data_IF_961664247417
#
_entry.id   IF_961664247417
#
_cell.length_a   1.000
_cell.length_b   1.000
_cell.length_c   1.000
_cell.angle_alpha   90.00
_cell.angle_beta   90.00
_cell.angle_gamma   90.00
#
_symmetry.space_group_name_H-M   'P 1'
#
loop_
_entity.id
_entity.type
_entity.pdbx_description
1 polymer ?
#
# COMPACT_ATOMS: atom_id res chain seq x y z
N UNK A 1 0.18 -14.52 11.77
CA UNK A 1 -0.73 -12.96 12.31
C UNK A 1 0.34 -11.94 11.63
N UNK A 2 1.41 -11.92 11.49
CA UNK A 2 2.36 -10.73 10.52
C UNK A 2 1.58 -10.34 9.10
N UNK A 3 1.06 -11.25 8.85
CA UNK A 3 0.09 -11.34 7.31
C UNK A 3 -0.97 -10.71 7.73
N UNK A 4 -1.90 -11.72 8.62
CA UNK A 4 -3.28 -10.97 8.97
C UNK A 4 -3.03 -9.46 9.29
N UNK A 5 -2.11 -9.07 10.15
CA UNK A 5 -1.58 -7.87 10.49
C UNK A 5 -1.55 -6.70 9.57
N UNK A 6 -0.50 -7.51 8.16
CA UNK A 6 -0.32 -6.69 6.98
C UNK A 6 -1.50 -6.39 6.39
N UNK A 7 -3.14 -7.22 6.34
CA UNK A 7 -4.02 -7.48 5.67
C UNK A 7 -4.41 -6.27 6.65
N UNK A 8 -4.69 -6.56 8.10
CA UNK A 8 -5.55 -5.84 9.02
C UNK A 8 -4.86 -4.28 9.27
N UNK A 9 -3.92 -4.39 8.91
CA UNK A 9 -3.92 -2.44 9.21
C UNK A 9 -4.05 -1.31 7.95
N UNK A 10 -5.36 -1.76 7.28
CA UNK A 10 -5.97 -1.08 6.55
C UNK A 10 -5.64 -0.67 5.10
N UNK A 11 -4.71 -1.75 4.65
CA UNK A 11 -4.13 -1.61 3.36
C UNK A 11 -4.90 -3.35 3.13
N UNK A 12 -5.51 -3.39 2.23
CA UNK A 12 -6.13 -4.47 1.05
C UNK A 12 -4.81 -4.15 0.32
N UNK A 13 -4.93 -5.22 -0.46
CA UNK A 13 -4.05 -5.25 -1.49
C UNK A 13 -4.24 -4.10 -2.41
N UNK A 14 -4.33 -3.20 -2.21
CA UNK A 14 -4.67 -1.98 -2.93
C UNK A 14 -3.81 -1.83 -3.97
N UNK A 15 -4.50 -1.33 -5.00
CA UNK A 15 -3.49 -0.67 -6.69
C UNK A 15 -2.21 -0.03 -5.71
N UNK A 16 -2.58 0.57 -5.14
CA UNK A 16 -1.68 1.49 -4.19
C UNK A 16 -0.33 0.79 -3.27
N UNK A 17 -0.28 0.03 -3.28
CA UNK A 17 0.79 -1.12 -2.19
C UNK A 17 1.50 -1.77 -3.86
N UNK A 18 1.06 -2.04 -4.64
CA UNK A 18 1.54 -2.20 -6.39
C UNK A 18 3.07 -0.45 -6.31
N UNK A 19 4.01 -1.03 -6.59
CA UNK A 19 4.94 0.67 -7.10
C UNK A 19 4.25 1.45 -7.55
N UNK A 20 3.66 2.52 -7.81
CA UNK A 20 3.06 3.98 -8.51
C UNK A 20 3.46 3.28 -10.16
N UNK A 21 4.54 3.08 -10.43
CA UNK A 21 4.70 2.85 -12.25
C UNK A 21 4.14 1.56 -12.70
N UNK A 22 3.56 1.01 -11.66
CA UNK A 22 2.29 -0.24 -12.21
C UNK A 22 1.18 -0.26 -12.46
N UNK A 23 0.97 0.92 -11.33
CA UNK A 23 -0.54 1.45 -12.03
C UNK A 23 -0.75 2.67 -12.07
N UNK A 24 0.17 3.54 -13.09
CA UNK A 24 -0.27 4.59 -13.89
C UNK A 24 -0.90 4.11 -15.17
N UNK A 25 -2.28 4.57 -15.35
CA UNK A 25 -2.77 3.90 -16.84
C UNK A 25 -1.93 4.44 -17.61
N UNK A 26 -1.16 4.00 -18.68
CA UNK A 26 0.18 4.50 -19.38
C UNK A 26 -0.50 5.44 -20.00
N UNK A 27 0.57 6.71 -19.46
CA UNK A 27 0.02 8.00 -19.86
C UNK A 27 0.42 8.06 -21.52
N UNK A 28 -0.66 8.33 -22.01
CA UNK A 28 -0.83 8.41 -23.68
C UNK A 28 0.45 9.89 -23.81
N UNK A 29 0.60 10.55 -22.87
CA UNK A 29 1.78 11.82 -23.33
C UNK A 29 3.09 11.25 -22.98
N UNK A 30 3.39 10.11 -22.56
CA UNK A 30 5.05 9.24 -22.88
C UNK A 30 5.02 8.74 -24.15
N UNK A 31 3.64 8.38 -25.06
CA UNK A 31 4.21 7.87 -26.32
C UNK A 31 4.12 8.90 -27.19
N UNK A 32 3.95 10.27 -26.89
CA UNK A 32 4.65 11.31 -27.80
C UNK A 32 5.57 11.75 -27.82
N UNK A 33 6.30 11.39 -26.70
CA UNK A 33 7.63 11.66 -26.84
C UNK A 33 8.94 10.85 -27.80
N UNK A 34 8.49 9.87 -27.99
CA UNK A 34 9.53 9.02 -28.84
C UNK A 34 8.64 8.66 -30.51
N UNK A 35 7.99 9.61 -30.73
CA UNK A 35 8.02 9.39 -32.26
C UNK A 35 8.78 10.17 -32.87
N UNK A 36 9.82 10.17 -32.13
CA UNK A 36 11.36 10.56 -33.37
C UNK A 36 10.74 9.60 -35.13
N UNK A 37 10.87 10.23 -35.72
CA UNK A 37 11.05 9.32 -37.26
C UNK A 37 11.78 8.46 -37.13
N UNK A 38 11.87 7.56 -37.16
CA UNK A 38 13.05 6.28 -37.46
C UNK A 38 12.73 6.30 -38.82
N UNK A 39 13.92 6.56 -39.66
CA UNK A 39 13.72 6.42 -41.34
C UNK A 39 13.38 4.69 -41.83
N UNK A 40 12.42 4.69 -42.59
CA UNK A 40 11.70 3.12 -42.28
C UNK A 40 13.29 2.67 -43.41
N UNK A 41 13.85 1.69 -43.04
CA UNK A 41 14.27 0.30 -43.92
C UNK A 41 13.77 -0.14 -44.83
N UNK A 42 13.87 0.02 -45.90
CA UNK A 42 13.19 -0.77 -47.22
C UNK A 42 13.73 -1.67 -47.28
N UNK A 43 12.79 -3.22 -47.19
CA UNK A 43 12.88 -4.07 -47.50
C UNK A 43 12.52 -3.91 -49.07
N UNK A 44 13.33 -4.06 -49.97
CA UNK A 44 13.07 -4.45 -51.53
C UNK A 44 12.81 -5.71 -51.76
N UNK A 45 11.95 -6.63 -51.21
CA UNK A 45 11.21 -7.39 -52.77
C UNK A 45 10.83 -7.29 -53.92
N UNK A 46 11.62 -7.41 -55.01
CA UNK A 46 11.19 -7.50 -56.23
C UNK A 46 10.31 -8.63 -56.79
N UNK A 47 8.87 -8.21 -57.40
CA UNK A 47 8.53 -8.90 -58.76
C UNK A 47 7.31 -8.53 -59.04
N UNK A 48 7.35 -7.90 -59.93
CA UNK A 48 6.30 -7.53 -61.00
C UNK A 48 4.66 -7.16 -61.04
N UNK A 49 4.84 -6.45 -61.91
CA UNK A 49 3.85 -6.08 -63.32
C UNK A 49 2.33 -6.01 -62.62
N UNK A 50 2.13 -4.69 -63.43
CA UNK A 50 1.15 -4.58 -64.18
C UNK A 50 -0.31 -3.67 -63.75
N UNK A 51 -0.57 -2.38 -63.92
CA UNK A 51 -1.23 -1.38 -65.06
C UNK A 51 -2.47 -0.77 -64.31
N UNK A 52 -2.52 0.22 -64.39
CA UNK A 52 -3.22 1.05 -65.04
C UNK A 52 -3.99 1.77 -64.02
N UNK A 53 -3.66 3.32 -63.81
CA UNK A 53 -4.71 4.56 -63.91
C UNK A 53 -6.05 4.64 -64.67
N UNK A 54 -6.77 5.70 -64.42
CA UNK A 54 -6.75 6.65 -63.55
C UNK A 54 -8.41 7.16 -63.43
N UNK A 55 -8.43 8.09 -62.24
CA UNK A 55 -9.36 9.44 -62.83
C UNK A 55 -9.95 9.87 -61.33
N UNK A 56 -9.76 11.22 -60.93
CA UNK A 56 -10.05 12.45 -60.62
C UNK A 56 -11.56 12.12 -59.39
N UNK A 57 -11.69 12.53 -58.27
CA UNK A 57 -12.11 13.51 -58.30
C UNK A 57 -12.20 14.73 -56.77
N UNK A 58 -12.13 15.79 -57.34
CA UNK A 58 -11.70 16.40 -56.23
C UNK A 58 -13.10 17.18 -55.24
N UNK A 59 -13.36 16.77 -53.98
CA UNK A 59 -14.02 17.82 -53.38
C UNK A 59 -12.82 18.60 -52.11
N UNK A 60 -13.25 20.05 -52.41
CA UNK A 60 -13.01 21.16 -50.80
C UNK A 60 -13.48 20.67 -50.16
N UNK A 61 -12.41 20.78 -48.45
CA UNK A 61 -12.83 20.98 -47.20
C UNK A 61 -12.90 22.25 -46.72
N UNK A 62 -13.71 22.82 -46.29
CA UNK A 62 -13.47 24.10 -45.91
C UNK A 62 -12.92 24.08 -44.25
N UNK A 63 -12.24 24.74 -44.70
CA UNK A 63 -11.53 24.79 -43.13
C UNK A 63 -12.27 25.83 -42.47
N UNK A 64 -12.64 26.15 -41.33
CA UNK A 64 -13.53 27.23 -40.70
C UNK A 64 -12.54 27.22 -39.11
N UNK A 65 -11.50 28.59 -39.53
CA UNK A 65 -10.90 29.04 -38.54
C UNK A 65 -12.14 29.57 -37.43
N UNK A 66 -11.80 29.77 -36.13
CA UNK A 66 -12.12 30.28 -35.09
C UNK A 66 -11.22 30.68 -34.39
N UNK A 67 -11.49 32.04 -34.42
CA UNK A 67 -10.42 33.48 -34.27
C UNK A 67 -11.61 33.80 -33.12
N UNK A 68 -10.88 33.35 -31.39
CA UNK A 68 -10.99 34.40 -30.14
C UNK A 68 -10.50 35.22 -30.15
N UNK A 69 -10.74 36.67 -29.96
CA UNK A 69 -10.28 37.71 -30.30
C UNK A 69 -11.04 38.20 -28.41
N UNK A 70 -9.70 38.17 -27.82
CA UNK A 70 -10.32 39.10 -26.15
C UNK A 70 -9.39 40.24 -26.27
N UNK A 71 -10.45 41.83 -26.04
CA UNK A 71 -9.71 42.56 -25.74
C UNK A 71 -8.37 43.05 -24.99
N UNK A 72 -7.37 43.44 -25.25
CA UNK A 72 -6.58 44.48 -24.42
C UNK A 72 -7.14 45.57 -23.65
N UNK A 73 -7.38 46.34 -22.92
CA UNK A 73 -7.46 47.25 -22.12
C UNK A 73 -6.05 47.98 -22.19
N UNK A 74 -5.62 48.87 -22.51
CA UNK A 74 -4.75 49.98 -22.28
C UNK A 74 -5.38 50.66 -20.85
N UNK A 75 -4.55 50.48 -19.82
CA UNK A 75 -4.38 51.64 -19.03
C UNK A 75 -3.98 51.32 -17.51
N UNK A 76 -2.48 52.02 -17.68
CA UNK A 76 -1.64 52.37 -16.62
C UNK A 76 -0.42 52.30 -16.55
N UNK A 77 0.23 53.18 -16.96
CA UNK A 77 1.35 53.72 -17.05
C UNK A 77 1.15 54.89 -15.64
N UNK A 78 2.28 54.65 -14.80
CA UNK A 78 2.86 55.38 -13.73
C UNK A 78 2.86 54.66 -12.57
N UNK A 79 4.34 54.47 -12.14
CA UNK A 79 5.08 54.55 -10.89
C UNK A 79 6.37 53.98 -10.74
N UNK A 80 7.27 54.64 -11.22
CA UNK A 80 8.60 54.04 -10.72
C UNK A 80 8.98 54.87 -9.45
N UNK A 81 9.45 55.01 -8.63
CA UNK A 81 10.76 55.63 -8.34
C UNK A 81 12.14 55.09 -8.60
N UNK A 82 12.28 56.30 -9.14
CA UNK A 82 14.23 56.76 -9.32
C UNK A 82 15.13 55.75 -8.60
N UNK A 83 15.86 55.51 -8.80
CA UNK A 83 17.56 54.67 -8.90
C UNK A 83 18.24 56.37 -7.87
N UNK A 84 18.73 55.58 -6.59
CA UNK A 84 19.81 56.32 -6.49
C UNK A 84 21.05 55.31 -5.96
N UNK A 85 22.46 55.62 -6.93
CA UNK A 85 22.75 55.05 -7.23
C UNK A 85 24.19 55.07 -5.86
N UNK A 86 24.61 53.87 -5.07
CA UNK A 86 25.73 54.12 -4.71
C UNK A 86 26.89 53.15 -4.88
N UNK A 87 27.96 53.50 -4.85
CA UNK A 87 29.20 53.27 -5.88
C UNK A 87 30.15 52.07 -4.65
N UNK A 88 31.23 51.36 -5.23
CA UNK A 88 31.61 50.55 -4.23
C UNK A 88 32.04 50.66 -3.87
N UNK A 89 32.34 49.92 -2.71
CA UNK A 89 34.04 50.06 -1.56
C UNK A 89 34.15 48.58 -1.58
N UNK A 90 35.34 48.35 -1.39
CA UNK A 90 36.25 47.37 -1.73
C UNK A 90 36.08 46.28 -0.32
N UNK A 91 36.61 45.07 -0.97
CA UNK A 91 37.45 43.92 -0.14
C UNK A 91 36.73 43.72 1.42
N UNK A 92 36.78 42.54 1.15
CA UNK A 92 37.18 41.45 2.34
C UNK A 92 37.46 40.08 2.14
N UNK A 93 38.13 39.60 1.61
CA UNK A 93 38.31 37.59 1.92
C UNK A 93 37.28 36.75 2.02
N UNK A 94 38.14 36.10 0.66
CA UNK A 94 37.95 34.48 0.36
C UNK A 94 37.95 34.17 2.08
N UNK A 95 36.59 33.27 2.68
CA UNK A 95 37.27 31.81 2.82
C UNK A 95 36.79 30.83 2.12
N UNK A 96 37.84 30.29 1.32
CA UNK A 96 36.86 28.90 0.44
C UNK A 96 36.75 27.75 1.60
N UNK A 97 35.63 28.31 2.10
CA UNK A 97 35.48 26.46 2.71
C UNK A 97 35.05 25.17 2.15
N UNK A 98 36.02 24.36 1.49
CA UNK A 98 35.80 23.84 0.08
C UNK A 98 34.37 22.18 1.24
N UNK A 99 33.58 22.60 2.40
CA UNK A 99 32.94 21.45 3.13
C UNK A 99 31.63 21.65 2.41
N UNK A 100 31.45 22.66 1.91
CA UNK A 100 29.66 22.42 1.24
C UNK A 100 30.15 22.24 -0.47
N UNK A 101 30.58 21.19 -0.72
CA UNK A 101 30.61 21.02 -2.65
C UNK A 101 28.56 20.64 -2.52
N UNK A 102 28.46 21.14 -3.49
CA UNK A 102 27.47 20.90 -3.94
C UNK A 102 27.12 19.43 -4.13
N UNK A 103 26.04 18.61 -3.03
CA UNK A 103 26.19 17.53 -3.41
C UNK A 103 24.99 17.36 -5.09
N UNK A 104 26.24 16.82 -6.11
CA UNK A 104 25.56 16.24 -7.84
C UNK A 104 24.23 15.66 -7.32
N UNK A 105 22.99 15.99 -7.75
CA UNK A 105 21.84 15.01 -7.56
C UNK A 105 21.87 13.97 -7.71
N UNK A 106 22.50 12.82 -7.03
CA UNK A 106 22.32 11.45 -6.78
C UNK A 106 21.45 10.81 -6.05
N UNK A 107 20.28 10.41 -6.16
CA UNK A 107 18.89 9.75 -5.55
C UNK A 107 19.34 9.39 -4.39
N UNK A 108 19.12 9.16 -3.63
CA UNK A 108 19.40 8.95 -2.16
C UNK A 108 19.18 7.37 -2.58
N UNK A 109 20.13 6.52 -1.60
CA UNK A 109 20.00 5.15 -2.27
C UNK A 109 19.19 4.10 -1.28
N UNK A 110 18.59 5.09 0.12
CA UNK A 110 17.57 4.54 0.22
C UNK A 110 16.02 5.66 0.92
N UNK A 111 15.28 5.41 0.60
CA UNK A 111 14.16 6.45 0.28
C UNK A 111 12.61 5.79 1.43
N UNK A 112 12.80 6.88 2.47
CA UNK A 112 11.26 6.49 3.28
C UNK A 112 9.79 6.80 2.52
N UNK A 113 9.24 6.01 2.07
CA UNK A 113 7.67 6.25 1.69
C UNK A 113 6.79 6.68 2.20
N UNK A 114 6.49 5.79 3.43
CA UNK A 114 5.32 5.99 4.06
C UNK A 114 5.38 5.68 5.69
N UNK A 115 5.02 5.94 6.10
CA UNK A 115 4.57 5.31 7.89
C UNK A 115 2.92 5.45 8.13
N UNK A 116 3.20 4.52 8.73
CA UNK A 116 1.42 4.22 8.70
C UNK A 116 0.97 3.47 10.61
N UNK A 117 0.43 4.30 11.51
CA UNK A 117 -0.05 4.08 12.86
C UNK A 117 -1.24 3.56 12.36
N UNK A 118 -1.58 2.43 13.86
CA UNK A 118 -2.87 2.43 13.58
C UNK A 118 -2.96 2.01 15.48
N UNK A 119 -4.36 2.06 15.96
CA UNK A 119 -4.45 1.61 16.95
C UNK A 119 -6.24 0.88 17.23
N UNK A 120 -6.34 -0.18 17.88
CA UNK A 120 -7.15 -1.54 17.55
C UNK A 120 -7.75 -1.81 18.89
N UNK A 121 -8.77 -1.79 19.29
CA UNK A 121 -9.36 -2.05 20.25
C UNK A 121 -10.65 -2.77 19.65
N UNK A 122 -9.90 -4.03 20.86
CA UNK A 122 -11.52 -5.44 20.66
C UNK A 122 -12.06 -5.62 22.35
N UNK A 123 -13.66 -4.98 22.09
CA UNK A 123 -13.85 -4.78 23.47
C UNK A 123 -13.77 -5.92 24.27
N UNK A 124 -13.74 -6.07 25.76
CA UNK A 124 -13.99 -6.88 26.80
C UNK A 124 -15.82 -7.63 26.28
N UNK A 125 -15.71 -8.40 26.51
CA UNK A 125 -16.95 -9.36 26.78
C UNK A 125 -17.11 -9.62 28.02
N UNK A 126 -18.54 -10.40 28.66
CA UNK A 126 -18.70 -10.43 30.30
C UNK A 126 -17.58 -11.39 30.99
N UNK A 127 -17.47 -12.41 29.74
CA UNK A 127 -16.63 -13.36 29.98
C UNK A 127 -15.34 -14.16 28.95
N UNK A 128 -14.99 -12.62 28.46
CA UNK A 128 -14.23 -12.84 27.23
C UNK A 128 -13.06 -11.88 27.08
N UNK A 129 -12.00 -12.43 26.31
CA UNK A 129 -10.54 -11.27 25.98
C UNK A 129 -11.13 -10.20 25.58
N UNK A 130 -10.41 -9.05 26.14
CA UNK A 130 -10.33 -7.75 25.44
C UNK A 130 -8.87 -7.82 24.65
N UNK A 131 -9.11 -6.76 23.64
CA UNK A 131 -7.58 -6.57 23.49
C UNK A 131 -7.64 -4.88 23.01
N UNK A 132 -6.18 -4.41 23.52
CA UNK A 132 -5.61 -3.08 22.75
C UNK A 132 -4.43 -3.22 21.70
N UNK A 133 -4.67 -2.84 20.71
CA UNK A 133 -3.43 -3.02 20.34
C UNK A 133 -2.74 -1.72 19.58
N UNK A 134 -1.62 -1.45 19.25
CA UNK A 134 -0.75 -0.52 18.81
C UNK A 134 0.33 -0.79 18.04
N UNK A 135 -0.26 -0.41 16.29
CA UNK A 135 0.96 -1.03 15.62
C UNK A 135 1.31 0.06 14.61
N UNK A 136 2.99 -0.06 14.27
CA UNK A 136 3.47 1.33 13.59
C UNK A 136 4.46 0.43 12.48
N UNK A 137 4.32 0.68 11.54
CA UNK A 137 4.91 0.39 10.04
C UNK A 137 5.74 1.34 9.37
N UNK A 138 6.52 1.02 8.26
CA UNK A 138 7.37 1.87 7.31
C UNK A 138 7.36 1.32 6.75
N UNK A 139 7.80 1.94 5.34
CA UNK A 139 8.36 1.54 4.03
C UNK A 139 9.30 2.41 3.51
N UNK A 140 10.14 1.34 3.08
CA UNK A 140 11.72 2.05 2.40
C UNK A 140 11.76 1.20 1.53
N UNK A 141 12.27 2.06 0.47
CA UNK A 141 12.45 1.68 -1.28
C UNK A 141 14.13 2.46 -1.42
N UNK A 142 14.55 1.24 -2.17
CA UNK A 142 15.51 1.77 -2.65
C UNK A 142 15.37 1.99 -4.46
N UNK A 143 15.91 3.21 -4.63
CA UNK A 143 16.07 3.70 -5.83
C UNK A 143 16.48 2.65 -6.76
N UNK A 144 17.61 2.51 -6.43
CA UNK A 144 18.57 1.07 -7.29
C UNK A 144 18.07 0.11 -7.90
N UNK A 145 17.07 -0.34 -6.43
CA UNK A 145 16.45 -1.29 -6.47
C UNK A 145 15.26 -1.58 -7.27
N UNK A 146 14.36 -0.45 -7.84
CA UNK A 146 12.73 -0.69 -8.05
C UNK A 146 12.00 -1.72 -7.84
N UNK A 147 12.56 -3.23 -8.05
CA UNK A 147 11.63 -4.23 -7.89
C UNK A 147 11.40 -4.31 -6.18
N UNK A 148 12.04 -3.93 -5.15
CA UNK A 148 12.55 -4.60 -4.14
C UNK A 148 12.44 -3.23 -2.99
N UNK A 149 11.70 -3.34 -1.72
CA UNK A 149 11.33 -2.99 -0.70
C UNK A 149 11.23 -3.49 0.31
N UNK A 150 11.29 -2.68 1.83
CA UNK A 150 11.28 -3.35 2.93
C UNK A 150 10.38 -2.43 3.89
N UNK A 151 9.32 -3.92 5.02
CA UNK A 151 8.52 -3.13 5.64
C UNK A 151 8.95 -3.34 6.52
N UNK A 152 9.43 -2.73 7.75
CA UNK A 152 9.49 -2.70 9.36
C UNK A 152 8.01 -2.82 9.81
N UNK A 153 7.82 -3.48 10.93
CA UNK A 153 6.45 -3.28 11.57
C UNK A 153 6.88 -4.27 12.97
N UNK A 154 6.38 -3.11 14.05
CA UNK A 154 5.91 -3.00 15.21
C UNK A 154 5.00 -3.03 16.18
N UNK A 155 4.61 -4.26 17.06
CA UNK A 155 3.32 -4.22 17.37
C UNK A 155 3.17 -4.34 18.67
N UNK A 156 2.57 -3.95 19.73
CA UNK A 156 2.11 -4.43 21.23
C UNK A 156 0.64 -4.28 21.64
N UNK A 157 0.74 -5.51 21.87
CA UNK A 157 -1.08 -5.72 22.62
C UNK A 157 -0.85 -5.85 24.05
N UNK A 158 -1.99 -5.02 24.50
CA UNK A 158 -2.57 -5.06 25.68
C UNK A 158 -3.60 -5.63 26.20
N UNK A 159 -3.86 -6.93 26.92
CA UNK A 159 -4.95 -7.79 27.01
C UNK A 159 -5.78 -7.54 28.54
N UNK A 160 -7.37 -7.78 27.96
CA UNK A 160 -7.92 -7.62 29.37
C UNK A 160 -8.57 -8.28 29.06
N UNK A 161 -8.88 -9.61 30.42
CA UNK A 161 -9.66 -10.29 30.29
C UNK A 161 -9.45 -11.32 31.11
N UNK A 162 -10.34 -12.64 31.58
CA UNK A 162 -10.68 -13.36 32.28
C UNK A 162 -8.87 -13.97 32.52
N UNK A 163 -8.89 -14.44 33.76
CA UNK A 163 -7.84 -14.64 33.91
C UNK A 163 -7.54 -16.49 34.32
N UNK A 164 -8.93 -16.83 33.39
CA UNK A 164 -8.91 -18.03 32.85
C UNK A 164 -8.40 -18.52 31.72
N UNK A 165 -7.79 -17.46 31.02
CA UNK A 165 -7.27 -18.03 29.85
C UNK A 165 -5.37 -18.42 29.70
N UNK A 166 -4.98 -18.07 31.25
CA UNK A 166 -3.73 -18.15 31.48
C UNK A 166 -2.73 -17.40 30.65
N UNK A 167 -3.18 -16.20 29.73
CA UNK A 167 -2.52 -15.47 28.58
C UNK A 167 -1.74 -14.41 29.90
N UNK A 168 -0.86 -13.50 28.79
CA UNK A 168 0.72 -12.57 29.58
C UNK A 168 -0.74 -11.78 29.43
N UNK A 169 -0.54 -10.08 29.95
CA UNK A 169 -1.06 -9.41 30.02
C UNK A 169 -0.54 -8.35 28.61
N UNK A 170 0.49 -8.85 28.08
CA UNK A 170 1.00 -7.91 27.08
C UNK A 170 1.42 -9.18 25.99
N UNK A 171 1.48 -8.66 24.50
CA UNK A 171 2.27 -9.49 23.77
C UNK A 171 2.74 -8.30 22.71
N UNK A 172 3.93 -8.83 22.15
CA UNK A 172 5.12 -7.82 20.73
C UNK A 172 4.88 -8.63 19.89
N UNK A 173 5.01 -8.15 18.68
CA UNK A 173 5.39 -8.15 17.27
C UNK A 173 6.60 -7.35 16.62
N UNK A 174 7.28 -8.02 16.37
CA UNK A 174 8.16 -7.15 15.58
C UNK A 174 8.77 -8.06 14.24
N UNK A 175 8.60 -7.47 13.09
CA UNK A 175 8.97 -8.44 11.49
C UNK A 175 9.26 -7.32 10.95
N UNK A 176 10.28 -7.80 10.15
CA UNK A 176 11.23 -7.31 8.86
C UNK A 176 10.46 -7.82 7.59
N UNK A 177 9.88 -7.46 6.92
CA UNK A 177 9.27 -7.95 5.41
C UNK A 177 10.16 -7.41 4.72
N UNK A 178 10.44 -8.22 3.65
CA UNK A 178 11.12 -7.87 1.98
C UNK A 178 9.81 -8.26 1.42
N UNK A 179 10.05 -7.17 0.76
CA UNK A 179 9.11 -7.86 -0.97
C UNK A 179 9.76 -7.52 -2.08
N UNK A 180 9.52 -8.00 -2.89
CA UNK A 180 10.00 -8.08 -4.53
C UNK A 180 8.97 -8.24 -5.12
N UNK A 181 8.33 -7.83 -6.22
CA UNK A 181 7.47 -7.62 -7.44
C UNK A 181 7.99 -7.30 -8.76
N UNK A 182 7.84 -8.48 -9.52
CA UNK A 182 8.75 -8.18 -11.31
C UNK A 182 7.11 -8.86 -11.96
N UNK A 183 7.50 -7.87 -13.42
CA UNK A 183 6.58 -7.85 -14.32
C UNK A 183 7.08 -9.40 -15.07
N UNK A 184 5.82 -9.72 -15.87
CA UNK A 184 6.27 -10.91 -16.80
C UNK A 184 5.30 -10.70 -17.50
N UNK A 185 5.46 -9.70 -18.29
CA UNK A 185 5.47 -9.51 -20.11
C UNK A 185 4.50 -8.32 -19.69
N UNK A 186 3.13 -7.90 -20.33
CA UNK A 186 2.77 -6.48 -20.37
C UNK A 186 1.42 -6.80 -19.41
N UNK A 187 1.27 -8.09 -19.08
CA UNK A 187 -0.27 -7.99 -18.01
C UNK A 187 0.12 -9.09 -16.76
N UNK A 188 1.24 -9.46 -16.61
CA UNK A 188 1.41 -10.12 -15.50
C UNK A 188 2.29 -9.92 -14.30
N UNK A 189 2.07 -9.59 -13.31
CA UNK A 189 3.31 -8.97 -12.51
C UNK A 189 2.82 -10.13 -11.22
N UNK A 190 4.23 -10.71 -11.05
CA UNK A 190 4.49 -11.49 -9.70
C UNK A 190 4.89 -10.57 -8.15
N UNK A 191 4.45 -10.96 -7.59
CA UNK A 191 5.07 -10.34 -5.97
C UNK A 191 5.09 -11.65 -5.33
N UNK A 192 6.77 -11.32 -4.85
CA UNK A 192 7.31 -12.30 -3.57
C UNK A 192 7.16 -11.76 -2.66
N UNK A 193 6.91 -12.19 -1.03
CA UNK A 193 7.47 -11.50 -0.17
C UNK A 193 7.99 -12.66 1.07
N UNK A 194 8.82 -12.04 2.46
CA UNK A 194 9.32 -12.98 3.41
C UNK A 194 8.88 -11.64 4.36
N UNK A 195 8.89 -12.26 5.25
CA UNK A 195 8.82 -11.42 6.98
C UNK A 195 9.97 -12.04 7.92
N UNK A 196 11.19 -11.79 8.41
CA UNK A 196 11.08 -12.82 9.04
C UNK A 196 10.72 -11.91 10.60
N UNK A 197 10.38 -12.53 11.38
CA UNK A 197 9.33 -12.08 12.84
C UNK A 197 9.88 -12.80 13.95
N UNK A 198 9.42 -12.08 14.93
CA UNK A 198 9.46 -12.60 16.29
C UNK A 198 7.90 -11.94 17.32
N UNK A 199 7.42 -12.93 17.38
CA UNK A 199 6.31 -12.93 18.55
C UNK A 199 6.50 -13.55 19.34
N UNK A 200 6.45 -12.82 20.79
CA UNK A 200 6.58 -13.38 22.03
C UNK A 200 5.71 -12.26 23.03
N UNK A 201 5.78 -12.92 24.11
CA UNK A 201 5.45 -11.73 25.90
C UNK A 201 6.21 -11.29 26.39
N UNK A 202 7.77 -11.12 25.75
CA UNK A 202 9.20 -10.64 26.43
C UNK A 202 9.34 -11.86 27.32
N UNK A 203 9.13 -12.60 27.89
CA UNK A 203 9.61 -13.59 28.83
C UNK A 203 9.84 -15.42 28.06
N UNK A 204 9.54 -15.71 27.24
CA UNK A 204 9.47 -16.64 25.81
C UNK A 204 10.03 -16.26 24.76
N UNK A 205 11.35 -15.98 24.60
CA UNK A 205 12.08 -15.23 23.70
C UNK A 205 12.45 -16.55 22.84
N UNK A 206 12.28 -18.24 22.93
CA UNK A 206 12.66 -19.41 22.35
C UNK A 206 12.63 -19.18 21.28
N UNK A 207 13.09 -20.37 20.56
CA UNK A 207 12.97 -20.52 19.29
C UNK A 207 11.60 -20.21 18.34
N UNK A 208 10.62 -20.79 19.35
CA UNK A 208 9.02 -21.05 18.55
C UNK A 208 8.69 -19.37 18.53
N UNK A 209 9.17 -18.28 19.46
CA UNK A 209 9.23 -16.74 18.91
C UNK A 209 9.29 -16.12 17.86
N UNK A 210 10.33 -17.11 16.71
CA UNK A 210 11.01 -16.69 15.60
C UNK A 210 10.11 -16.89 14.63
N UNK A 211 9.39 -16.49 13.57
CA UNK A 211 8.30 -16.99 12.89
C UNK A 211 9.12 -16.75 11.24
N UNK A 212 8.79 -17.27 10.40
CA UNK A 212 8.57 -16.74 8.97
C UNK A 212 8.03 -16.91 7.87
N UNK A 213 6.65 -16.21 7.64
CA UNK A 213 5.88 -15.96 7.14
C UNK A 213 6.41 -15.29 5.87
N UNK A 214 5.26 -15.99 4.57
CA UNK A 214 5.96 -15.30 3.22
C UNK A 214 4.84 -15.60 2.35
N UNK A 215 4.67 -14.90 1.48
CA UNK A 215 3.77 -15.18 0.36
C UNK A 215 4.21 -14.42 -1.16
N UNK A 216 3.57 -15.63 -2.15
CA UNK A 216 4.08 -15.19 -3.66
C UNK A 216 2.55 -15.35 -4.09
N UNK A 217 2.43 -14.21 -4.90
CA UNK A 217 0.76 -13.30 -5.58
C UNK A 217 1.61 -13.29 -7.16
N UNK A 218 0.49 -13.81 -8.27
CA UNK A 218 0.47 -13.57 -9.18
C UNK A 218 -0.57 -12.76 -9.67
N UNK A 219 -0.39 -11.55 -10.01
CA UNK A 219 -2.02 -10.82 -10.80
C UNK A 219 -2.02 -10.87 -12.54
N UNK A 220 -2.88 -11.00 -12.90
CA UNK A 220 -2.77 -10.54 -14.39
C UNK A 220 -4.20 -9.64 -14.95
N UNK A 221 -3.60 -8.52 -15.25
CA UNK A 221 -4.02 -7.42 -15.70
C UNK A 221 -5.13 -7.67 -16.98
N UNK A 222 -6.25 -7.88 -17.27
CA UNK A 222 -7.33 -8.37 -17.94
C UNK A 222 -8.03 -7.31 -18.75
N UNK A 223 -8.12 -6.21 -17.61
CA UNK A 223 -8.37 -4.73 -18.65
C UNK A 223 -7.58 -3.80 -17.60
N UNK A 224 -7.89 -2.43 -18.16
CA UNK A 224 -7.63 -1.46 -17.25
C UNK A 224 -8.03 -0.97 -16.16
N UNK A 225 -9.42 -1.80 -15.72
CA UNK A 225 -10.48 -1.63 -14.77
C UNK A 225 -10.55 -3.03 -14.06
N UNK A 226 -9.68 -4.15 -14.61
CA UNK A 226 -10.07 -5.04 -14.10
C UNK A 226 -8.73 -6.34 -13.48
N UNK A 227 -8.08 -7.13 -12.59
CA UNK A 227 -7.23 -7.55 -12.37
C UNK A 227 -7.51 -9.01 -11.87
N UNK A 228 -7.53 -9.78 -12.07
CA UNK A 228 -7.23 -10.78 -11.08
C UNK A 228 -6.26 -11.43 -10.36
N UNK A 229 -6.21 -11.99 -9.55
CA UNK A 229 -5.24 -12.15 -8.42
C UNK A 229 -5.40 -13.63 -7.79
N UNK A 230 -4.15 -14.17 -8.16
CA UNK A 230 -4.49 -15.85 -7.03
C UNK A 230 -2.96 -16.03 -6.63
N UNK A 231 -2.64 -17.20 -5.50
CA UNK A 231 -1.16 -17.15 -4.97
C UNK A 231 -1.58 -17.85 -3.94
N UNK A 232 -0.74 -17.63 -2.79
CA UNK A 232 -0.20 -18.16 -1.38
C UNK A 232 0.27 -17.64 -0.21
N UNK A 233 -0.60 -17.47 0.77
CA UNK A 233 -0.08 -16.43 1.57
C UNK A 233 0.59 -18.18 2.65
N UNK A 234 1.95 -17.58 3.30
CA UNK A 234 2.32 -18.88 4.27
C UNK A 234 2.53 -17.94 5.50
N UNK A 235 1.35 -18.16 6.75
CA UNK A 235 1.13 -17.93 7.55
C UNK A 235 2.21 -17.89 9.16
N UNK A 236 2.48 -19.21 8.78
CA UNK A 236 3.83 -19.53 9.70
C UNK A 236 2.96 -20.16 11.21
N UNK A 237 1.91 -20.13 11.38
CA UNK A 237 0.72 -19.93 12.62
C UNK A 237 1.05 -21.96 13.28
N UNK A 238 0.83 -21.89 14.02
CA UNK A 238 0.08 -23.51 14.38
C UNK A 238 -1.25 -24.09 14.22
N UNK A 239 -2.18 -22.65 14.18
CA UNK A 239 -3.70 -23.31 13.45
C UNK A 239 -3.23 -23.45 11.80
N UNK A 240 -2.79 -22.78 11.37
CA UNK A 240 -2.74 -22.70 10.17
C UNK A 240 -2.05 -22.30 9.36
N UNK A 241 -1.12 -22.78 8.73
CA UNK A 241 0.23 -23.26 7.84
C UNK A 241 0.46 -21.89 6.64
N UNK A 242 -0.73 -22.48 5.58
CA UNK A 242 -0.78 -21.73 4.27
C UNK A 242 -2.82 -21.33 3.75
N UNK A 243 -2.61 -20.41 3.49
CA UNK A 243 -3.53 -19.99 2.73
C UNK A 243 -3.80 -19.98 1.67
N UNK A 244 -5.00 -20.13 0.90
CA UNK A 244 -4.88 -19.84 -0.96
C UNK A 244 -5.26 -18.47 -0.68
N UNK A 245 -4.74 -17.43 -1.49
CA UNK A 245 -5.62 -16.48 -1.86
C UNK A 245 -6.05 -16.82 -3.44
N UNK A 246 -6.64 -15.60 -3.67
CA UNK A 246 -7.89 -15.91 -4.91
C UNK A 246 -8.51 -14.82 -4.86
N UNK A 247 -8.83 -13.80 -6.35
CA UNK A 247 -9.63 -12.89 -5.87
C UNK A 247 -9.61 -11.70 -7.41
N UNK A 248 -10.51 -10.69 -6.83
CA UNK A 248 -10.74 -9.86 -7.89
C UNK A 248 -10.14 -8.14 -7.42
N UNK A 249 -9.34 -7.86 -7.99
CA UNK A 249 -9.22 -6.34 -7.91
C UNK A 249 -9.95 -5.71 -9.14
N UNK A 250 -11.35 -4.78 -9.22
CA UNK A 250 -12.24 -4.51 -9.95
C UNK A 250 -12.77 -2.50 -9.62
N UNK A 251 -12.23 -1.63 -10.56
CA UNK A 251 -12.51 -0.57 -10.42
C UNK A 251 -12.97 0.22 -11.81
N UNK A 252 -14.52 0.39 -11.88
CA UNK A 252 -15.54 0.11 -12.16
C UNK A 252 -15.23 1.55 -13.13
N UNK A 253 -15.14 2.46 -12.12
CA UNK A 253 -15.04 3.88 -12.14
C UNK A 253 -14.23 4.21 -10.69
N UNK A 254 -14.02 5.52 -11.25
CA UNK A 254 -13.32 6.72 -9.81
C UNK A 254 -13.78 6.33 -8.60
N UNK A 255 -14.97 5.79 -8.42
CA UNK A 255 -16.04 5.88 -7.02
C UNK A 255 -15.77 4.85 -6.29
N UNK A 256 -15.99 4.05 -7.06
CA UNK A 256 -16.18 2.18 -6.52
C UNK A 256 -15.05 1.83 -6.61
N UNK A 257 -14.42 0.68 -6.32
CA UNK A 257 -13.22 -0.36 -5.39
C UNK A 257 -13.56 -1.52 -5.17
N UNK A 258 -13.33 -2.02 -5.78
CA UNK A 258 -14.13 -4.32 -5.46
C UNK A 258 -12.42 -4.56 -5.59
N UNK A 259 -12.13 -4.66 -4.06
CA UNK A 259 -10.94 -5.91 -3.53
C UNK A 259 -11.14 -6.73 -3.30
N UNK A 260 -12.40 -7.69 -4.04
CA UNK A 260 -12.55 -8.86 -3.63
C UNK A 260 -11.89 -10.05 -3.43
N UNK A 261 -10.41 -9.98 -2.81
CA UNK A 261 -9.30 -10.63 -2.34
C UNK A 261 -9.60 -11.54 -1.38
N UNK A 262 -9.50 -12.90 -1.08
CA UNK A 262 -9.22 -13.44 0.43
C UNK A 262 -7.73 -13.39 0.75
N UNK A 263 -6.90 -13.39 2.06
CA UNK A 263 -8.47 -13.09 3.01
C UNK A 263 -9.28 -12.62 3.63
N UNK A 264 -9.09 -10.67 2.85
CA UNK A 264 -9.27 -9.44 3.31
C UNK A 264 -10.26 -9.05 2.20
N UNK A 265 -11.49 -9.66 1.54
CA UNK A 265 -12.02 -8.87 0.95
C UNK A 265 -12.51 -7.38 1.57
N UNK A 266 -12.73 -6.27 0.33
CA UNK A 266 -13.64 -5.26 0.47
C UNK A 266 -13.84 -4.60 -0.40
N UNK A 267 -15.05 -3.91 -0.62
CA UNK A 267 -15.69 -3.10 -1.62
C UNK A 267 -16.14 -1.69 -0.54
N UNK A 268 -15.61 -0.08 -1.44
CA UNK A 268 -14.89 1.12 -1.17
C UNK A 268 -15.93 1.89 -2.38
N UNK A 269 -16.54 3.04 -1.32
CA UNK A 269 -17.03 3.60 -2.55
C UNK A 269 -16.65 5.22 -2.32
N UNK A 270 -16.49 5.93 -3.33
CA UNK A 270 -16.03 7.29 -2.88
C UNK A 270 -17.52 8.12 -2.97
N UNK A 271 -17.53 8.80 -1.73
CA UNK A 271 -18.76 9.48 -1.94
C UNK A 271 -18.97 11.20 -2.06
N UNK A 272 -17.68 11.64 -1.56
CA UNK A 272 -17.11 13.15 -2.06
C UNK A 272 -15.76 12.87 -2.06
N UNK A 273 -15.03 14.07 -2.95
CA UNK A 273 -13.73 14.37 -3.21
C UNK A 273 -13.98 15.84 -3.58
N UNK A 274 -12.58 16.13 -2.80
CA UNK A 274 -12.45 17.73 -3.37
C UNK A 274 -11.43 17.75 -4.17
N UNK A 275 -10.28 19.10 -4.83
CA UNK A 275 -9.26 19.49 -4.95
C UNK A 275 -8.15 19.02 -3.85
N UNK A 276 -8.43 18.76 -3.14
CA UNK A 276 -7.28 18.24 -1.86
C UNK A 276 -7.51 16.64 -1.26
N UNK A 277 -8.69 16.44 -1.57
CA UNK A 277 -9.18 15.30 -0.36
C UNK A 277 -10.37 14.52 -1.09
N UNK A 278 -9.96 12.82 -1.11
CA UNK A 278 -10.97 12.31 -1.30
C UNK A 278 -11.44 11.65 -0.03
N UNK A 279 -12.96 10.90 0.39
CA UNK A 279 -13.82 10.48 0.88
C UNK A 279 -14.74 9.13 0.93
N UNK A 280 -14.06 8.45 1.32
CA UNK A 280 -14.42 6.46 1.18
C UNK A 280 -15.09 6.12 2.25
N UNK A 281 -16.13 5.60 2.09
CA UNK A 281 -16.98 4.63 2.76
C UNK A 281 -16.24 3.28 2.50
N UNK A 282 -16.74 1.95 3.36
CA UNK A 282 -15.78 0.78 2.99
C UNK A 282 -16.40 -0.27 4.18
N UNK A 283 -16.77 -1.47 3.23
CA UNK A 283 -17.09 -2.64 3.77
C UNK A 283 -16.10 -3.81 3.82
N UNK A 284 -15.67 -4.22 4.81
CA UNK A 284 -14.08 -5.26 4.72
C UNK A 284 -14.59 -6.35 5.51
N UNK A 285 -14.31 -7.41 4.82
CA UNK A 285 -14.16 -8.92 5.96
C UNK A 285 -12.40 -9.10 5.92
N UNK A 286 -12.04 -9.26 7.44
CA UNK A 286 -10.82 -10.21 7.41
C UNK A 286 -10.59 -11.39 8.62
N UNK A 287 -9.73 -11.89 8.32
CA UNK A 287 -9.03 -13.40 9.09
C UNK A 287 -8.49 -12.71 10.10
N UNK A 288 -8.52 -12.29 11.37
CA UNK A 288 -7.62 -12.02 12.36
C UNK A 288 -6.98 -12.96 13.43
N UNK A 289 -6.62 -12.41 14.47
CA UNK A 289 -5.90 -13.27 15.44
C UNK A 289 -4.05 -13.66 14.74
N UNK A 290 -3.38 -14.51 16.01
CA UNK A 290 -1.91 -14.90 16.29
C UNK A 290 -1.49 -15.88 17.02
N UNK A 291 -0.10 -15.65 16.84
CA UNK A 291 0.91 -16.82 17.02
C UNK A 291 2.04 -16.30 18.17
N UNK A 292 1.96 -16.64 19.14
CA UNK A 292 2.91 -16.02 20.20
C UNK A 292 3.63 -17.11 20.96
N UNK A 293 5.01 -17.31 21.33
CA UNK A 293 5.76 -17.29 22.25
C UNK A 293 5.13 -16.98 23.60
N UNK A 294 4.67 -17.69 24.82
CA UNK A 294 4.40 -17.20 25.46
C UNK A 294 5.28 -17.99 27.17
N UNK A 295 5.01 -17.70 28.13
CA UNK A 295 5.06 -17.98 29.34
C UNK A 295 3.96 -18.01 29.99
N UNK A 296 3.64 -19.19 30.69
CA UNK A 296 2.44 -19.53 31.03
C UNK A 296 2.54 -18.92 32.61
N UNK A 297 1.52 -18.82 33.37
CA UNK A 297 0.99 -18.63 34.94
C UNK A 297 2.03 -19.60 36.24
N UNK A 298 1.83 -20.94 35.17
CA UNK A 298 2.86 -22.03 35.80
C UNK A 298 4.35 -22.01 35.67
N UNK A 299 4.76 -20.77 34.90
CA UNK A 299 6.06 -20.45 34.57
C UNK A 299 6.55 -21.81 33.59
N UNK A 300 5.88 -22.37 32.88
CA UNK A 300 5.73 -23.30 31.18
C UNK A 300 6.07 -22.55 30.20
N UNK A 301 6.80 -22.66 29.38
CA UNK A 301 6.70 -22.08 28.01
C UNK A 301 5.89 -23.20 27.16
N UNK A 302 4.92 -22.20 26.51
CA UNK A 302 4.06 -22.62 25.51
C UNK A 302 4.11 -21.50 24.30
N UNK A 303 2.71 -21.78 23.49
CA UNK A 303 2.70 -20.76 22.08
C UNK A 303 1.21 -20.83 22.01
N UNK A 304 0.39 -19.76 22.08
CA UNK A 304 -0.49 -19.17 22.45
C UNK A 304 -1.03 -18.49 20.47
N UNK A 305 -2.26 -19.43 20.41
CA UNK A 305 -2.59 -18.64 19.04
C UNK A 305 -4.02 -18.08 19.07
N UNK A 306 -4.35 -17.08 18.91
CA UNK A 306 -5.51 -16.58 18.76
C UNK A 306 -5.86 -16.44 17.24
N UNK A 307 -7.81 -16.91 16.45
CA UNK A 307 -7.83 -16.59 15.45
C UNK A 307 -9.62 -15.98 16.05
N UNK A 308 -9.59 -14.90 14.89
CA UNK A 308 -11.04 -14.24 14.64
C UNK A 308 -11.34 -14.25 12.85
N UNK A 309 -12.47 -14.27 12.82
CA UNK A 309 -13.42 -13.35 11.76
C UNK A 309 -14.10 -12.04 12.08
N UNK A 310 -13.78 -11.15 11.58
CA UNK A 310 -14.06 -9.91 11.32
C UNK A 310 -14.88 -9.16 10.31
N UNK A 311 -16.36 -8.55 10.50
CA UNK A 311 -17.11 -7.62 9.60
C UNK A 311 -16.74 -6.05 9.69
N UNK A 312 -16.30 -5.16 9.06
CA UNK A 312 -15.76 -4.16 9.76
C UNK A 312 -16.81 -2.89 8.64
N UNK A 313 -17.14 -2.04 9.13
CA UNK A 313 -17.93 -1.01 8.17
C UNK A 313 -16.56 0.51 8.58
N UNK A 314 -15.65 0.54 7.55
CA UNK A 314 -15.05 1.95 7.39
C UNK A 314 -15.05 3.10 7.05
N UNK A 315 -14.83 4.58 7.48
CA UNK A 315 -14.49 5.58 7.13
C UNK A 315 -13.21 6.10 6.43
N UNK A 316 -12.21 6.35 5.56
CA UNK A 316 -11.06 6.36 5.07
C UNK A 316 -11.06 8.08 4.20
N UNK A 317 -10.76 8.92 4.85
CA UNK A 317 -9.90 10.68 3.86
C UNK A 317 -8.54 10.49 4.00
N UNK A 318 -8.59 10.65 2.22
CA UNK A 318 -7.26 10.41 1.49
C UNK A 318 -6.95 11.97 0.78
N UNK A 319 -5.95 12.39 1.67
CA UNK A 319 -5.58 13.87 0.89
C UNK A 319 -4.55 13.78 -0.39
N UNK A 320 -4.74 13.98 -1.15
CA UNK A 320 -3.60 14.38 -2.26
C UNK A 320 -1.99 14.47 -2.15
N UNK A 321 -1.81 15.04 -1.03
CA UNK A 321 -0.49 14.95 0.08
C UNK A 321 0.07 13.37 0.12
N UNK A 322 -0.84 12.50 -0.08
CA UNK A 322 -0.33 10.81 0.75
C UNK A 322 -0.66 10.56 1.82
N UNK A 323 -1.03 11.90 2.95
CA UNK A 323 -1.64 11.73 4.16
C UNK A 323 -2.81 10.99 4.25
N UNK A 324 -3.23 9.87 5.16
CA UNK A 324 -4.73 9.26 5.09
C UNK A 324 -4.92 9.11 7.15
N UNK A 325 -5.87 9.34 6.88
CA UNK A 325 -6.26 8.58 8.26
C UNK A 325 -7.85 7.67 8.00
N UNK A 326 -8.16 6.90 9.03
CA UNK A 326 -9.25 6.05 8.91
C UNK A 326 -9.82 5.84 10.39
N UNK A 327 -11.34 5.33 10.23
CA UNK A 327 -12.00 5.36 11.33
C UNK A 327 -12.77 3.50 10.95
N UNK A 328 -12.42 2.71 11.15
CA UNK A 328 -13.33 1.31 11.27
C UNK A 328 -14.00 0.88 12.66
N UNK A 329 -15.37 0.36 12.15
CA UNK A 329 -16.21 -0.78 13.50
C UNK A 329 -16.46 -1.30 13.24
N UNK A 330 -16.98 -2.48 13.92
CA UNK A 330 -17.67 -3.87 13.70
C UNK A 330 -17.71 -4.74 14.62
N UNK A 331 -17.64 -5.91 13.83
CA UNK A 331 -18.14 -7.11 14.76
C UNK A 331 -17.49 -8.52 14.40
N UNK A 332 -16.52 -8.81 15.79
CA UNK A 332 -15.72 -9.78 15.46
C UNK A 332 -15.91 -11.10 16.09
N UNK A 333 -16.34 -12.05 15.62
CA UNK A 333 -16.49 -13.39 15.39
C UNK A 333 -16.10 -14.53 15.49
N UNK A 334 -15.84 -15.80 15.77
CA UNK A 334 -15.98 -17.47 16.08
C UNK A 334 -14.27 -17.43 15.91
N UNK A 335 -13.99 -16.47 17.65
CA UNK A 335 -13.33 -16.14 18.68
C UNK A 335 -12.35 -17.27 18.92
N UNK A 336 -11.30 -17.82 18.89
CA UNK A 336 -10.89 -19.28 19.40
C UNK A 336 -9.34 -18.77 19.49
N UNK A 337 -8.75 -18.99 21.37
CA UNK A 337 -7.78 -19.39 21.86
C UNK A 337 -7.24 -21.26 22.06
N UNK A 338 -5.79 -21.16 21.01
CA UNK A 338 -5.63 -22.36 20.94
C UNK A 338 -4.16 -22.62 21.27
N UNK A 339 -3.41 -23.11 22.44
CA UNK A 339 -2.58 -23.97 23.00
C UNK A 339 -1.63 -24.58 22.34
N UNK A 340 0.06 -24.89 21.91
CA UNK A 340 0.34 -25.94 21.61
C UNK A 340 0.30 -27.13 22.39
N UNK A 341 0.38 -26.96 23.82
CA UNK A 341 -0.06 -27.92 25.01
C UNK A 341 -1.56 -28.83 24.73
N UNK A 342 -2.31 -27.86 24.14
CA UNK A 342 -3.39 -28.14 24.18
C UNK A 342 -4.50 -28.21 25.59
N UNK A 343 -3.46 -27.36 26.25
CA UNK A 343 -4.00 -27.02 27.46
C UNK A 343 -4.63 -26.10 27.72
N UNK A 344 -6.00 -25.81 27.66
CA UNK A 344 -7.11 -24.49 28.30
C UNK A 344 -7.13 -23.47 26.72
N UNK A 345 -7.63 -24.71 25.62
CA UNK A 345 -7.93 -24.16 24.22
C UNK A 345 -9.55 -23.83 24.99
N UNK A 346 -10.15 -22.40 24.07
CA UNK A 346 -11.17 -21.85 24.68
C UNK A 346 -11.96 -21.71 23.19
N UNK A 347 -13.18 -21.50 23.02
CA UNK A 347 -13.86 -20.27 22.31
C UNK A 347 -14.27 -19.18 23.30
N UNK A 348 -14.07 -17.45 22.26
CA UNK A 348 -14.43 -16.75 22.76
C UNK A 348 -15.29 -16.26 22.42
N UNK A 349 -16.26 -15.33 23.19
CA UNK A 349 -17.45 -15.04 22.45
C UNK A 349 -17.28 -13.88 21.27
N UNK A 350 -17.98 -13.63 21.04
CA UNK A 350 -18.30 -12.48 19.64
C UNK A 350 -18.26 -11.20 20.53
N UNK A 351 -17.41 -10.60 19.65
CA UNK A 351 -17.19 -8.31 20.42
C UNK A 351 -17.24 -7.70 19.41
N UNK A 352 -17.13 -6.22 20.07
CA UNK A 352 -17.20 -5.45 18.74
C UNK A 352 -15.98 -5.29 18.87
N UNK A 353 -15.42 -4.30 17.94
CA UNK A 353 -14.04 -3.73 17.64
C UNK A 353 -14.18 -2.45 16.81
N UNK A 354 -13.29 -1.45 17.42
CA UNK A 354 -12.98 0.03 16.80
C UNK A 354 -11.13 -0.14 16.13
N UNK A 355 -11.52 0.66 15.16
CA UNK A 355 -9.61 0.78 15.04
C UNK A 355 -9.51 2.03 14.69
N UNK A 356 -8.74 2.49 14.57
CA UNK A 356 -8.20 4.25 14.06
C UNK A 356 -7.08 3.83 13.16
N UNK A 357 -6.66 4.60 12.31
CA UNK A 357 -5.23 4.43 11.72
C UNK A 357 -4.91 5.63 11.06
N UNK A 358 -3.80 5.93 10.79
CA UNK A 358 -3.00 7.48 10.17
C UNK A 358 -1.60 6.62 9.18
N UNK A 359 -1.86 7.71 8.43
CA UNK A 359 -0.55 7.48 7.38
C UNK A 359 0.12 8.49 7.21
N UNK A 360 1.06 8.62 7.13
CA UNK A 360 2.01 9.62 6.20
C UNK A 360 2.92 9.47 5.39
#
# INVERSE_FOLDING_TARGET
>A
MAWASLFVAGHSLSAEDVPPRWYEPFDESAKRADERPRSPVRFVWEDDELSESPEDREHPIRRTAYQNQYPLSKDSEDLLPREESLTPSDEMSTSDDPLFSDNDGESPWIEWKKTVGTATWIAPSSNGLGITSLEARGSIEFPKFQALWFVPRLAGYALDGPTTTDLPAQLYDFSFETVGALPIGERWFVQAAIAPSFFTDSHNTGRKAFRLPGRVLAFWKYSDTLTFTGGVLYLDRDDVKAIPSAGVLWNPNEDWKFELCAPRPRIARRFSHDDCSAHWAYLVGEFGGGTWAIRRASGLNDVATLSDYRLLVGYERKWTSGRNWLVEGGYVFSRRLEYTSQLGDTDLPSTALVRLGVTF
#
